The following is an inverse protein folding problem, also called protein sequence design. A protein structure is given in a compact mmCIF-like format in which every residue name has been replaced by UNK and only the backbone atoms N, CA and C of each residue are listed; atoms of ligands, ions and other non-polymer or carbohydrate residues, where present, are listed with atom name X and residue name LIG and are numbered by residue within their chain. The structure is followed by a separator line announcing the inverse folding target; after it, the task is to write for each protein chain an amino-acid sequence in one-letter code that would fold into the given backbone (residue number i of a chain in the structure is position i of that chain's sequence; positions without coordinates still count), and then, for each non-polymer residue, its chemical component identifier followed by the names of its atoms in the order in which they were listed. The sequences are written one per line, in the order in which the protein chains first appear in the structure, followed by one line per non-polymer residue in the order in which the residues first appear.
data_IF_806705211213
#
_entry.id   IF_806705211213
#
_cell.length_a   1.000
_cell.length_b   1.000
_cell.length_c   1.000
_cell.angle_alpha   90.00
_cell.angle_beta   90.00
_cell.angle_gamma   90.00
#
_symmetry.space_group_name_H-M   'P 1'
#
loop_
_entity.id
_entity.type
_entity.pdbx_description
1 polymer ?
#
# COMPACT_ATOMS: atom_id res chain seq x y z
N UNK A 1 6.43 19.06 19.09
CA UNK A 1 7.44 18.31 17.72
C UNK A 1 6.77 19.08 16.32
N UNK A 2 6.04 18.36 15.79
CA UNK A 2 5.25 18.59 14.90
C UNK A 2 4.25 19.99 14.74
N UNK A 3 4.07 20.68 16.06
CA UNK A 3 3.67 22.25 15.69
C UNK A 3 4.76 23.22 15.77
N UNK A 4 5.86 22.87 16.60
CA UNK A 4 6.96 23.78 16.43
C UNK A 4 7.53 23.62 15.02
N UNK A 5 7.86 22.52 14.28
CA UNK A 5 8.12 22.22 13.11
C UNK A 5 7.36 22.87 12.15
N UNK A 6 5.93 23.11 12.33
CA UNK A 6 5.25 23.63 11.49
C UNK A 6 5.32 25.03 11.60
N UNK A 7 5.51 25.94 12.68
CA UNK A 7 5.41 27.34 13.25
C UNK A 7 7.21 27.28 12.48
N UNK A 8 7.97 27.13 12.91
CA UNK A 8 9.72 27.03 12.65
C UNK A 8 9.99 26.67 10.52
N UNK A 9 8.72 26.15 10.28
CA UNK A 9 8.57 26.56 8.66
C UNK A 9 8.04 27.22 8.14
N UNK A 10 6.96 28.01 8.81
CA UNK A 10 6.98 29.40 8.06
C UNK A 10 7.42 30.60 7.53
N UNK A 11 7.25 30.78 5.99
CA UNK A 11 8.36 32.21 6.10
C UNK A 11 7.09 33.50 5.70
N UNK A 12 7.57 34.56 6.41
CA UNK A 12 6.90 35.38 6.61
C UNK A 12 7.62 36.57 6.27
N UNK A 13 6.65 37.48 5.53
CA UNK A 13 7.02 38.72 4.88
C UNK A 13 7.74 40.00 5.95
N UNK A 14 8.93 40.54 5.93
CA UNK A 14 9.77 41.16 6.94
C UNK A 14 8.97 42.19 7.52
N UNK A 15 8.05 43.19 6.47
CA UNK A 15 7.44 44.31 6.60
C UNK A 15 5.58 43.87 7.06
N UNK A 16 4.98 42.85 6.51
CA UNK A 16 3.36 42.59 7.10
C UNK A 16 3.58 41.83 7.95
N UNK A 17 4.37 40.89 8.29
CA UNK A 17 4.73 39.78 9.02
C UNK A 17 3.62 39.13 8.75
N UNK A 18 2.83 38.56 7.75
CA UNK A 18 2.28 38.04 7.17
C UNK A 18 3.03 36.65 6.67
N UNK A 19 2.13 35.15 6.53
CA UNK A 19 3.06 34.36 5.95
C UNK A 19 2.88 34.29 4.55
N UNK A 20 3.50 33.95 3.98
CA UNK A 20 3.72 34.11 2.47
C UNK A 20 4.02 32.35 1.86
N UNK A 21 4.36 31.81 2.84
CA UNK A 21 4.90 30.40 1.77
C UNK A 21 5.11 29.35 3.13
N UNK A 22 5.06 28.05 3.26
CA UNK A 22 5.78 27.01 4.10
C UNK A 22 6.52 25.81 3.32
N UNK A 23 7.93 26.44 4.26
CA UNK A 23 8.95 25.81 3.27
C UNK A 23 9.46 24.59 3.52
N UNK A 24 8.66 23.66 4.78
CA UNK A 24 9.26 22.56 5.37
C UNK A 24 9.18 21.36 4.30
N UNK A 25 10.18 20.59 4.89
CA UNK A 25 10.75 19.67 4.33
C UNK A 25 10.54 17.99 4.97
N UNK A 26 10.05 17.25 4.10
CA UNK A 26 10.01 15.91 5.11
C UNK A 26 10.77 14.53 3.91
N UNK A 27 11.46 13.70 4.93
CA UNK A 27 12.13 12.62 4.00
C UNK A 27 11.34 11.38 4.58
N UNK A 28 11.21 10.78 3.62
CA UNK A 28 11.01 8.92 4.61
C UNK A 28 12.40 7.82 4.18
N UNK A 29 12.66 8.67 5.64
CA UNK A 29 13.62 8.09 6.36
C UNK A 29 13.96 6.34 6.59
N UNK A 30 12.70 5.75 6.42
CA UNK A 30 12.14 4.34 6.83
C UNK A 30 11.81 3.16 5.48
N UNK A 31 12.33 3.98 4.45
CA UNK A 31 11.37 2.82 3.22
C UNK A 31 12.61 2.05 3.44
N UNK A 32 12.04 0.32 3.79
CA UNK A 32 12.71 -1.05 3.41
C UNK A 32 13.49 -0.98 2.02
N UNK A 33 15.17 -1.03 2.50
CA UNK A 33 15.59 -1.82 1.17
C UNK A 33 14.79 -2.79 0.40
N UNK A 34 15.19 -2.37 -0.49
CA UNK A 34 14.73 -3.54 -1.33
C UNK A 34 14.97 -4.60 -1.27
N UNK A 35 14.77 -6.30 -0.63
CA UNK A 35 15.37 -7.41 -0.77
C UNK A 35 15.24 -7.96 -1.80
N UNK A 36 16.21 -8.12 -3.00
CA UNK A 36 16.05 -8.47 -4.33
C UNK A 36 16.28 -10.22 -4.13
N UNK A 37 16.97 -10.83 -3.14
CA UNK A 37 17.39 -12.01 -2.95
C UNK A 37 16.61 -13.34 -3.38
N UNK A 38 14.88 -13.14 -3.76
CA UNK A 38 13.84 -14.31 -3.53
C UNK A 38 13.87 -14.00 -5.47
N UNK A 39 13.99 -15.08 -6.25
CA UNK A 39 13.23 -15.14 -7.39
C UNK A 39 11.57 -14.96 -7.25
N UNK A 40 11.31 -13.47 -8.10
CA UNK A 40 9.48 -13.62 -8.57
C UNK A 40 9.71 -13.83 -9.95
N UNK A 41 8.47 -14.06 -10.09
CA UNK A 41 7.17 -13.99 -9.37
C UNK A 41 7.10 -15.18 -8.63
N UNK A 42 6.43 -15.56 -7.20
CA UNK A 42 5.99 -16.68 -6.33
C UNK A 42 4.54 -16.86 -6.79
N UNK A 43 3.85 -17.87 -6.75
CA UNK A 43 2.80 -17.93 -6.12
C UNK A 43 2.24 -18.04 -4.86
N UNK A 44 1.85 -17.36 -4.32
CA UNK A 44 1.15 -17.31 -2.68
C UNK A 44 0.76 -18.22 -2.16
N UNK A 45 0.56 -18.21 -0.99
CA UNK A 45 0.09 -19.81 -0.15
C UNK A 45 -1.10 -19.30 -0.29
N UNK A 46 -2.19 -18.50 -0.03
CA UNK A 46 -3.21 -17.89 0.14
C UNK A 46 -3.94 -17.96 -1.32
N UNK A 47 -3.15 -17.93 -2.62
CA UNK A 47 -3.80 -17.46 -3.84
C UNK A 47 -5.09 -18.72 -4.48
N UNK A 48 -6.09 -18.82 -4.47
CA UNK A 48 -7.21 -19.57 -5.00
C UNK A 48 -6.28 -20.29 -6.08
N UNK A 49 -6.74 -21.77 -5.77
CA UNK A 49 -6.35 -22.58 -6.85
C UNK A 49 -7.77 -23.53 -7.33
N UNK A 50 -7.63 -23.36 -8.70
CA UNK A 50 -8.73 -24.41 -9.58
C UNK A 50 -8.29 -26.06 -9.09
N UNK A 51 -9.19 -26.84 -9.65
CA UNK A 51 -10.02 -26.23 -10.12
C UNK A 51 -11.04 -26.06 -9.74
N UNK A 52 -12.01 -25.19 -10.59
CA UNK A 52 -13.63 -24.61 -9.90
C UNK A 52 -14.64 -25.36 -8.98
N UNK A 53 -14.64 -25.11 -7.43
CA UNK A 53 -15.39 -26.22 -6.38
C UNK A 53 -17.00 -26.57 -6.88
N UNK A 54 -17.55 -25.49 -7.82
CA UNK A 54 -18.55 -26.16 -8.41
C UNK A 54 -18.88 -27.15 -9.29
N UNK A 55 -17.64 -27.73 -9.91
CA UNK A 55 -17.29 -28.53 -10.52
C UNK A 55 -16.57 -29.69 -9.75
N UNK A 56 -17.24 -30.35 -8.50
CA UNK A 56 -16.79 -31.43 -7.88
C UNK A 56 -16.86 -32.87 -8.64
N UNK A 57 -17.43 -32.79 -9.98
CA UNK A 57 -17.03 -33.76 -10.81
C UNK A 57 -15.98 -34.10 -11.00
N UNK A 58 -15.34 -35.84 -10.43
CA UNK A 58 -14.33 -36.21 -10.82
C UNK A 58 -14.21 -36.41 -12.53
N UNK A 59 -14.96 -35.96 -13.94
CA UNK A 59 -15.12 -35.46 -15.13
C UNK A 59 -14.22 -34.76 -15.06
N UNK A 60 -13.56 -34.50 -16.03
CA UNK A 60 -12.33 -33.48 -16.82
C UNK A 60 -12.40 -32.29 -16.40
N UNK A 61 -11.67 -31.70 -15.77
CA UNK A 61 -12.17 -29.77 -15.42
C UNK A 61 -11.58 -29.20 -16.88
N UNK A 62 -13.21 -28.71 -17.84
CA UNK A 62 -13.33 -28.76 -18.56
C UNK A 62 -12.66 -27.26 -19.21
N UNK A 63 -12.76 -26.53 -17.82
CA UNK A 63 -11.96 -24.87 -17.46
C UNK A 63 -11.06 -25.02 -16.54
N UNK A 64 -9.67 -24.72 -16.93
CA UNK A 64 -8.54 -24.54 -15.91
C UNK A 64 -8.66 -23.08 -15.26
N UNK A 65 -8.67 -23.16 -14.20
CA UNK A 65 -8.77 -21.47 -13.51
C UNK A 65 -7.10 -21.63 -12.74
N UNK A 66 -6.42 -20.79 -12.58
CA UNK A 66 -6.95 -19.21 -12.92
C UNK A 66 -6.18 -18.73 -14.15
N UNK A 67 -6.66 -18.12 -14.73
CA UNK A 67 -6.23 -17.86 -16.25
C UNK A 67 -5.20 -16.85 -16.27
N UNK A 68 -4.37 -16.15 -15.24
CA UNK A 68 -3.23 -15.23 -15.11
C UNK A 68 -2.91 -14.85 -14.10
N UNK A 69 -1.10 -14.52 -13.86
CA UNK A 69 -0.71 -14.30 -12.62
C UNK A 69 -0.48 -12.90 -12.40
N UNK A 70 -0.54 -12.17 -11.56
CA UNK A 70 -0.19 -10.84 -11.61
C UNK A 70 0.56 -10.14 -10.11
N UNK A 71 0.89 -9.24 -9.83
CA UNK A 71 1.35 -9.21 -8.69
C UNK A 71 0.01 -8.68 -7.52
N UNK A 72 0.21 -9.24 -6.19
CA UNK A 72 -0.72 -8.99 -5.53
C UNK A 72 -0.77 -9.15 -4.08
N UNK A 73 0.75 -9.39 -3.73
CA UNK A 73 0.91 -9.60 -1.89
C UNK A 73 2.20 -7.91 -2.02
N UNK A 74 1.41 -7.03 -0.68
CA UNK A 74 2.08 -6.28 -0.50
C UNK A 74 2.21 -4.58 -1.39
N UNK A 75 0.68 -4.64 -2.40
CA UNK A 75 0.73 -3.55 -2.99
C UNK A 75 0.38 -2.26 -2.48
N UNK A 76 1.67 -1.35 -2.96
CA UNK A 76 1.13 -0.30 -2.38
C UNK A 76 -0.30 0.56 -3.01
N UNK A 77 -1.17 0.83 -2.50
CA UNK A 77 -2.58 1.61 -2.98
C UNK A 77 -3.03 2.77 -2.24
N UNK A 78 -3.93 3.55 -3.23
CA UNK A 78 -4.75 4.62 -2.32
C UNK A 78 -5.84 4.02 -1.21
N UNK A 79 -6.04 4.63 0.44
CA UNK A 79 -6.43 4.08 1.40
C UNK A 79 -7.39 5.66 1.85
N UNK A 80 -8.70 4.76 2.12
CA UNK A 80 -9.22 6.18 3.26
C UNK A 80 -9.11 6.57 4.12
N UNK A 81 -9.19 7.39 5.01
CA UNK A 81 -8.48 8.41 5.64
C UNK A 81 -9.71 7.97 7.37
N UNK A 82 -10.71 7.39 6.54
CA UNK A 82 -11.76 7.18 7.87
C UNK A 82 -12.01 5.20 8.30
N UNK A 83 -10.87 4.66 7.50
CA UNK A 83 -10.90 3.08 7.35
C UNK A 83 -9.92 2.56 8.71
N UNK A 84 -9.26 3.35 9.46
CA UNK A 84 -8.60 2.77 10.60
C UNK A 84 -9.32 2.77 12.12
N UNK A 85 -10.61 2.98 12.08
CA UNK A 85 -11.67 2.51 13.15
C UNK A 85 -12.51 1.48 13.41
N UNK A 86 -12.40 0.57 12.29
CA UNK A 86 -13.04 -0.46 12.21
C UNK A 86 -12.46 -1.81 13.17
N UNK A 87 -12.78 -1.91 14.11
CA UNK A 87 -12.23 -3.31 14.63
C UNK A 87 -12.52 -4.52 14.74
N UNK A 88 -12.99 -4.76 13.21
CA UNK A 88 -13.76 -5.75 12.37
C UNK A 88 -12.67 -6.86 11.86
N UNK A 89 -11.05 -6.48 12.13
CA UNK A 89 -10.07 -7.61 11.44
C UNK A 89 -8.98 -7.95 13.00
N UNK A 90 -9.44 -7.98 13.66
CA UNK A 90 -8.19 -7.96 15.21
C UNK A 90 -8.49 -9.55 15.58
#
# INVERSE_FOLDING_TARGET
ILLQYYNDSLVRNTSSNIIIQFGGSARISGGLQPEYNNSAPKILYYSARGPDPETALLDDADFMKPNLVAPGNFIWGAWTSGATDSVEFG
#
